data_IF_405217817298
#
_entry.id   IF_405217817298
#
_cell.length_a   1.000
_cell.length_b   1.000
_cell.length_c   1.000
_cell.angle_alpha   90.00
_cell.angle_beta   90.00
_cell.angle_gamma   90.00
#
_symmetry.space_group_name_H-M   'P 1'
#
loop_
_entity.id
_entity.type
_entity.pdbx_description
1 polymer ?
#
# COMPACT_ATOMS: atom_id res chain seq x y z
N UNK A 1 -11.89 43.14 3.78
CA UNK A 1 -12.24 42.33 5.24
C UNK A 1 -10.86 41.34 4.77
N UNK A 2 -10.55 41.36 5.74
CA UNK A 2 -9.22 40.80 5.71
C UNK A 2 -9.24 39.11 5.67
N UNK A 3 -9.14 37.66 4.69
CA UNK A 3 -9.59 36.71 5.52
C UNK A 3 -7.96 36.07 6.31
N UNK A 4 -7.38 36.23 7.17
CA UNK A 4 -6.39 35.35 7.86
C UNK A 4 -6.75 34.24 7.51
N UNK A 5 -5.11 33.47 6.36
CA UNK A 5 -5.17 32.20 6.61
C UNK A 5 -4.40 31.50 7.99
N UNK A 6 -5.15 30.88 8.77
CA UNK A 6 -4.51 30.03 10.23
C UNK A 6 -3.79 29.31 9.15
N UNK A 7 -2.45 29.36 9.60
CA UNK A 7 -1.58 28.08 9.08
C UNK A 7 -1.82 27.60 10.91
N UNK A 8 -1.89 25.98 10.24
CA UNK A 8 -2.19 25.29 11.82
C UNK A 8 -0.26 24.83 11.24
N UNK A 9 0.25 24.79 12.15
CA UNK A 9 2.22 24.40 12.84
C UNK A 9 1.65 23.41 13.58
N UNK A 10 1.20 22.10 12.77
CA UNK A 10 1.54 20.84 13.48
C UNK A 10 2.78 21.01 14.14
N UNK A 11 2.84 20.77 15.34
CA UNK A 11 4.00 20.12 15.82
C UNK A 11 4.40 18.97 16.50
N UNK A 12 5.37 18.56 15.40
CA UNK A 12 5.69 16.83 15.68
C UNK A 12 6.49 16.42 16.33
N UNK A 13 6.05 16.13 17.43
CA UNK A 13 7.08 15.95 18.91
C UNK A 13 7.32 14.12 18.45
N UNK A 14 8.39 13.90 18.12
CA UNK A 14 8.94 12.88 17.49
C UNK A 14 10.33 12.32 18.14
N UNK A 15 9.34 11.10 18.61
CA UNK A 15 10.27 10.42 19.29
C UNK A 15 11.95 9.46 18.67
N UNK A 16 12.84 9.83 18.72
CA UNK A 16 14.37 9.90 18.09
C UNK A 16 14.10 7.80 17.80
N UNK A 17 13.86 7.73 16.64
CA UNK A 17 14.86 6.79 16.13
C UNK A 17 16.31 7.50 15.76
N UNK A 18 17.15 6.63 16.29
CA UNK A 18 18.85 7.35 16.27
C UNK A 18 19.44 7.45 14.61
N UNK A 19 18.56 8.28 14.09
CA UNK A 19 19.45 8.12 12.46
C UNK A 19 18.59 9.39 11.92
N UNK A 20 19.00 9.96 10.99
CA UNK A 20 18.45 10.80 10.56
C UNK A 20 17.32 10.74 9.50
N UNK A 21 16.39 10.97 9.84
CA UNK A 21 15.35 10.21 8.39
C UNK A 21 15.75 10.73 6.88
N UNK A 22 15.23 10.21 5.87
CA UNK A 22 15.70 10.45 4.20
C UNK A 22 15.39 11.60 4.21
N UNK A 23 15.29 12.20 3.37
CA UNK A 23 15.37 13.75 2.69
C UNK A 23 13.58 13.37 2.18
N UNK A 24 12.87 14.52 3.23
CA UNK A 24 11.65 14.57 2.45
C UNK A 24 10.08 13.38 3.07
N UNK A 25 10.90 12.12 3.80
CA UNK A 25 9.99 11.73 4.87
C UNK A 25 9.89 12.12 6.12
N UNK A 26 8.20 12.17 6.26
CA UNK A 26 8.11 12.69 7.85
C UNK A 26 7.56 11.36 8.64
N UNK A 27 7.55 11.18 9.76
CA UNK A 27 7.11 9.92 10.71
C UNK A 27 6.70 10.83 11.55
N UNK A 28 5.01 9.85 12.15
CA UNK A 28 4.17 10.35 13.42
C UNK A 28 4.69 10.01 15.18
N UNK A 29 4.51 10.26 15.62
CA UNK A 29 4.12 9.64 17.06
C UNK A 29 3.60 7.98 17.11
N UNK A 30 3.08 7.54 15.84
CA UNK A 30 3.24 6.08 16.21
C UNK A 30 4.29 5.32 15.26
N UNK A 31 4.86 6.14 14.55
CA UNK A 31 5.97 5.80 13.74
C UNK A 31 5.73 5.53 12.45
N UNK A 32 4.48 6.11 11.87
CA UNK A 32 4.01 5.75 10.53
C UNK A 32 4.56 7.00 9.73
N UNK A 33 5.04 6.39 8.68
CA UNK A 33 6.10 7.40 7.71
C UNK A 33 5.48 7.96 6.51
N UNK A 34 5.40 9.22 5.88
CA UNK A 34 4.94 9.87 5.19
C UNK A 34 5.52 10.34 3.85
N UNK A 35 5.37 9.92 2.76
CA UNK A 35 6.02 10.88 1.88
C UNK A 35 5.35 11.38 0.43
N UNK A 36 5.64 12.89 0.48
CA UNK A 36 4.93 13.51 -0.57
C UNK A 36 6.11 14.02 -1.63
N UNK A 37 5.78 13.67 -2.53
CA UNK A 37 6.45 14.20 -3.63
C UNK A 37 6.32 15.75 -3.91
N UNK A 38 7.67 16.53 -4.17
CA UNK A 38 7.45 17.96 -4.45
C UNK A 38 6.96 18.35 -5.37
N UNK A 39 6.34 18.09 -6.42
CA UNK A 39 5.55 18.25 -7.51
C UNK A 39 3.89 18.16 -7.01
N UNK A 40 3.53 17.44 -6.16
CA UNK A 40 2.50 17.15 -5.77
C UNK A 40 2.45 18.44 -4.65
N UNK A 41 3.26 18.51 -3.48
CA UNK A 41 2.89 19.05 -2.30
C UNK A 41 2.85 20.81 -3.50
N UNK A 42 3.38 20.95 -4.50
CA UNK A 42 3.24 22.18 -4.70
C UNK A 42 2.05 22.80 -5.91
N UNK A 43 1.66 21.24 -6.21
CA UNK A 43 0.24 21.65 -7.35
C UNK A 43 -0.42 21.53 -6.62
N UNK A 44 -1.06 21.49 -5.34
CA UNK A 44 -2.44 21.64 -4.14
C UNK A 44 -3.22 19.89 -5.28
N UNK A 45 -3.39 19.22 -5.52
CA UNK A 45 -4.03 18.39 -6.55
C UNK A 45 -4.28 17.28 -5.50
N UNK A 46 -5.56 16.58 -5.48
CA UNK A 46 -5.20 15.12 -4.48
C UNK A 46 -4.74 13.93 -5.89
N UNK A 47 -4.15 13.01 -5.32
CA UNK A 47 -2.95 12.49 -6.00
C UNK A 47 -3.44 10.64 -5.29
N UNK A 48 -3.44 9.79 -6.36
CA UNK A 48 -3.39 8.37 -5.42
C UNK A 48 -2.15 8.07 -4.56
N UNK A 49 -2.68 7.18 -3.72
CA UNK A 49 -1.63 7.03 -2.34
C UNK A 49 -1.04 5.30 -2.31
N UNK A 50 -0.09 4.74 -2.50
CA UNK A 50 0.22 3.69 -1.83
C UNK A 50 0.93 3.55 -0.39
N UNK A 51 -0.34 2.54 0.36
CA UNK A 51 0.39 2.13 2.02
C UNK A 51 1.51 0.77 2.08
N UNK A 52 2.26 0.98 2.37
CA UNK A 52 3.12 -0.18 2.24
C UNK A 52 3.65 -0.86 3.59
N UNK A 53 2.95 -2.22 3.65
CA UNK A 53 3.24 -2.82 4.72
C UNK A 53 4.58 -3.75 4.43
N UNK A 54 4.90 -3.92 5.69
CA UNK A 54 6.25 -5.03 5.91
C UNK A 54 6.30 -5.81 6.71
N UNK A 55 7.09 -7.38 6.75
CA UNK A 55 6.75 -8.23 7.52
C UNK A 55 7.42 -8.00 8.88
N UNK A 56 7.82 -7.04 9.02
CA UNK A 56 8.41 -6.86 10.99
C UNK A 56 8.31 -5.70 11.24
N UNK A 57 7.08 -4.93 10.61
CA UNK A 57 7.02 -3.29 10.70
C UNK A 57 7.65 -2.61 10.25
N UNK A 58 7.08 -1.67 8.94
CA UNK A 58 7.63 -0.94 8.38
C UNK A 58 8.52 0.04 9.13
N UNK A 59 9.73 0.90 8.38
CA UNK A 59 10.74 1.97 9.02
C UNK A 59 10.93 2.75 7.76
N UNK A 60 11.54 3.95 7.82
CA UNK A 60 11.52 4.87 6.94
C UNK A 60 12.64 4.44 5.69
N UNK A 61 13.27 3.48 5.79
CA UNK A 61 14.24 3.51 4.95
C UNK A 61 13.17 2.31 4.00
N UNK A 62 12.03 1.25 4.46
CA UNK A 62 11.35 0.82 3.90
C UNK A 62 10.28 1.47 2.35
N UNK A 63 9.97 2.94 3.10
CA UNK A 63 9.04 3.96 2.50
C UNK A 63 10.36 4.65 1.34
N UNK A 64 11.86 4.86 1.72
CA UNK A 64 12.71 5.30 1.00
C UNK A 64 13.02 4.29 -0.28
N UNK A 65 12.87 2.61 -0.27
CA UNK A 65 13.35 1.64 -1.01
C UNK A 65 12.38 2.19 -2.09
N UNK A 66 10.56 2.44 -1.60
CA UNK A 66 9.73 2.42 -2.78
C UNK A 66 9.61 3.87 -3.46
N UNK A 67 10.49 4.92 -2.73
CA UNK A 67 10.24 6.48 -3.17
C UNK A 67 10.22 6.19 -4.75
N UNK A 68 11.17 5.98 -5.54
CA UNK A 68 10.80 5.96 -6.63
C UNK A 68 9.74 5.93 -7.16
N UNK A 69 8.74 5.02 -6.91
CA UNK A 69 7.09 4.78 -7.15
C UNK A 69 6.49 6.11 -7.13
N UNK A 70 6.46 6.60 -5.83
CA UNK A 70 6.09 8.01 -5.92
C UNK A 70 6.32 9.00 -6.43
N UNK A 71 8.01 9.08 -6.79
CA UNK A 71 8.89 10.17 -7.89
C UNK A 71 7.92 10.26 -9.07
N UNK A 72 8.05 8.75 -9.69
CA UNK A 72 7.67 8.33 -11.12
C UNK A 72 5.86 8.69 -11.42
N UNK A 73 5.31 8.25 -10.57
CA UNK A 73 3.75 8.51 -10.44
C UNK A 73 2.96 9.68 -10.39
N UNK A 74 3.50 10.30 -8.88
CA UNK A 74 3.08 11.28 -8.78
C UNK A 74 2.22 11.00 -7.19
N UNK A 75 2.42 9.93 -6.86
CA UNK A 75 1.72 9.11 -5.41
C UNK A 75 2.18 9.60 -4.26
N UNK A 76 1.47 10.02 -3.80
CA UNK A 76 2.16 9.96 -1.91
C UNK A 76 2.15 8.47 -1.62
N UNK A 77 2.86 8.32 -0.24
CA UNK A 77 3.54 7.19 0.30
C UNK A 77 3.60 6.93 1.62
N UNK A 78 3.17 5.93 2.07
CA UNK A 78 3.34 5.70 3.60
C UNK A 78 3.47 4.78 4.11
N UNK A 79 3.65 4.27 5.22
CA UNK A 79 4.24 3.00 5.95
C UNK A 79 2.99 2.95 6.99
N UNK A 80 2.93 1.73 7.21
CA UNK A 80 2.30 1.32 8.30
C UNK A 80 3.28 0.82 9.78
N UNK A 81 3.61 1.14 10.31
CA UNK A 81 4.85 0.69 11.09
C UNK A 81 4.57 -0.13 12.18
N UNK A 82 3.23 -0.39 12.69
CA UNK A 82 2.38 -1.76 13.71
C UNK A 82 1.97 -2.80 13.32
N UNK A 83 2.03 -2.91 11.59
CA UNK A 83 1.51 -4.29 11.30
C UNK A 83 3.13 -5.17 10.85
N UNK A 84 2.65 -6.37 11.53
CA UNK A 84 3.64 -7.08 11.06
C UNK A 84 3.22 -8.95 10.94
N UNK A 85 4.13 -9.94 10.70
CA UNK A 85 3.62 -10.93 10.46
C UNK A 85 3.49 -11.58 12.15
N UNK A 86 3.11 -12.72 12.20
CA UNK A 86 2.82 -13.63 13.43
C UNK A 86 1.61 -12.41 14.49
N UNK A 87 0.77 -11.78 13.50
CA UNK A 87 -0.10 -10.74 14.90
C UNK A 87 -1.10 -11.17 13.99
N UNK A 88 -2.31 -10.96 14.91
CA UNK A 88 -3.73 -11.09 14.60
C UNK A 88 -3.82 -10.25 13.43
N UNK A 89 -4.95 -11.17 12.12
CA UNK A 89 -4.93 -10.39 11.07
C UNK A 89 -5.91 -8.85 11.53
N UNK A 90 -6.85 -9.30 12.49
CA UNK A 90 -8.03 -8.22 12.87
C UNK A 90 -6.71 -6.61 13.45
N UNK A 91 -5.78 -7.46 14.48
CA UNK A 91 -4.80 -6.40 15.07
C UNK A 91 -4.04 -5.64 14.26
N UNK A 92 -3.66 -5.92 12.54
CA UNK A 92 -2.99 -5.25 11.89
C UNK A 92 -3.84 -4.49 11.04
N UNK A 93 -5.11 -5.14 11.05
CA UNK A 93 -6.05 -4.51 10.24
C UNK A 93 -6.64 -3.11 10.57
N UNK A 94 -6.80 -2.74 12.06
CA UNK A 94 -7.19 -1.82 12.74
C UNK A 94 -5.93 -0.69 12.63
N UNK A 95 -4.99 -1.21 12.85
CA UNK A 95 -3.68 -0.03 12.56
C UNK A 95 -3.27 0.46 11.10
N UNK A 96 -3.72 -0.47 10.60
CA UNK A 96 -3.75 -0.35 8.71
C UNK A 96 -5.19 0.70 8.29
N UNK A 97 -5.65 0.51 9.07
CA UNK A 97 -7.42 1.59 9.11
C UNK A 97 -7.10 3.11 9.76
N UNK A 98 -6.58 2.90 10.45
CA UNK A 98 -5.82 4.42 11.32
C UNK A 98 -4.91 4.93 10.61
N UNK A 99 -3.88 4.17 9.51
CA UNK A 99 -2.70 4.94 8.68
C UNK A 99 -3.25 5.18 7.98
N UNK A 100 -4.64 4.62 7.15
CA UNK A 100 -5.12 4.95 5.98
C UNK A 100 -6.04 6.22 6.73
N UNK A 101 -7.10 6.75 7.21
CA UNK A 101 -7.37 7.87 8.01
C UNK A 101 -6.56 8.55 8.18
N UNK A 102 -4.96 8.53 8.77
CA UNK A 102 -4.47 9.76 8.39
C UNK A 102 -3.93 9.97 7.37
N UNK A 103 -3.77 9.49 5.93
CA UNK A 103 -3.28 9.25 4.72
C UNK A 103 -4.50 10.73 4.45
N UNK A 104 -5.86 9.99 4.69
CA UNK A 104 -6.86 10.45 3.74
C UNK A 104 -7.14 11.78 4.17
N UNK A 105 -6.58 12.20 5.42
CA UNK A 105 -6.93 13.45 6.61
C UNK A 105 -5.96 14.32 6.71
N UNK A 106 -4.68 13.84 6.08
CA UNK A 106 -3.66 15.09 6.51
C UNK A 106 -2.84 15.22 5.20
N UNK A 107 -3.03 14.44 4.32
CA UNK A 107 -2.15 14.60 2.75
C UNK A 107 -3.06 14.38 1.63
N UNK A 108 -2.48 14.98 0.70
CA UNK A 108 -3.16 15.10 -0.50
C UNK A 108 -3.86 14.14 -1.50
N UNK A 109 -4.78 13.31 -0.73
CA UNK A 109 -4.62 12.00 -1.16
C UNK A 109 -6.16 11.35 -2.24
N UNK A 110 -6.39 11.33 -3.09
CA UNK A 110 -8.05 10.96 -3.35
C UNK A 110 -8.40 9.59 -2.78
N UNK A 111 -9.38 9.97 -2.12
CA UNK A 111 -9.90 8.26 -1.34
C UNK A 111 -10.02 7.57 -2.41
N UNK A 112 -10.46 7.20 -3.81
CA UNK A 112 -11.27 6.93 -4.60
C UNK A 112 -9.63 6.07 -5.32
N UNK A 113 -8.80 6.20 -4.96
CA UNK A 113 -7.35 5.48 -5.59
C UNK A 113 -6.25 5.57 -4.37
N UNK A 114 -6.57 4.69 -3.39
CA UNK A 114 -6.09 4.69 -2.38
C UNK A 114 -5.57 3.01 -2.41
N UNK A 115 -4.38 2.76 -2.17
CA UNK A 115 -3.93 1.14 -2.68
C UNK A 115 -3.01 0.84 -1.73
N UNK A 116 -2.73 -1.10 -1.41
CA UNK A 116 -1.75 -1.25 -0.53
C UNK A 116 -0.70 -1.96 -1.44
N UNK A 117 0.65 -1.95 -0.95
CA UNK A 117 1.42 -2.97 -1.30
C UNK A 117 1.66 -3.93 -0.06
N UNK A 118 2.23 -5.30 -0.09
CA UNK A 118 2.02 -6.47 0.96
C UNK A 118 3.23 -7.54 0.57
N UNK A 119 4.30 -8.05 0.92
CA UNK A 119 5.47 -9.38 0.52
C UNK A 119 5.03 -10.19 1.54
N UNK A 120 4.40 -11.49 0.99
CA UNK A 120 4.10 -12.81 1.73
C UNK A 120 2.84 -12.48 2.85
N UNK A 121 3.09 -12.81 3.98
CA UNK A 121 2.30 -12.46 5.35
C UNK A 121 0.71 -11.05 5.49
N UNK A 122 2.12 -9.98 4.79
CA UNK A 122 1.55 -8.59 4.57
C UNK A 122 0.82 -8.42 3.07
N UNK A 123 1.07 -9.02 2.30
CA UNK A 123 0.97 -9.67 1.14
C UNK A 123 -1.02 -9.90 1.47
N UNK A 124 -0.86 -11.12 2.49
CA UNK A 124 -1.80 -11.92 2.63
C UNK A 124 -2.34 -10.51 3.70
N UNK A 125 -2.51 -9.68 3.94
CA UNK A 125 -3.15 -8.89 5.13
C UNK A 125 -3.26 -7.52 3.93
N UNK A 126 -2.83 -7.25 2.82
CA UNK A 126 -3.45 -6.36 2.59
C UNK A 126 -4.67 -6.72 1.81
N UNK A 127 -4.85 -8.60 1.09
CA UNK A 127 -5.55 -8.46 0.14
C UNK A 127 -6.85 -8.58 1.46
N UNK A 128 -6.62 -9.29 2.25
CA UNK A 128 -7.52 -8.97 3.80
C UNK A 128 -8.24 -7.79 4.16
N UNK A 129 -7.24 -6.65 4.30
CA UNK A 129 -7.97 -5.43 4.34
C UNK A 129 -8.52 -5.11 2.64
N UNK A 130 -8.29 -5.24 2.06
CA UNK A 130 -9.14 -4.88 0.85
C UNK A 130 -10.26 -5.18 0.84
N UNK A 131 -10.72 -6.45 1.44
CA UNK A 131 -11.60 -7.41 1.42
C UNK A 131 -12.65 -7.19 2.33
N UNK A 132 -12.39 -6.66 3.76
CA UNK A 132 -12.72 -6.18 4.88
C UNK A 132 -13.07 -4.87 4.23
N UNK A 133 -12.37 -3.79 3.76
CA UNK A 133 -12.88 -2.48 3.79
C UNK A 133 -12.76 -1.84 1.94
N UNK A 134 -13.78 -2.51 1.13
CA UNK A 134 -13.71 -2.79 -0.07
C UNK A 134 -14.04 -0.79 -0.94
N UNK A 135 -14.70 -0.02 0.31
CA UNK A 135 -14.65 1.63 0.08
C UNK A 135 -13.54 1.91 0.48
N UNK A 136 -12.65 1.46 1.04
CA UNK A 136 -11.22 2.42 1.69
C UNK A 136 -10.32 1.94 0.17
N UNK A 137 -10.60 0.45 -0.17
CA UNK A 137 -8.77 0.20 -0.91
C UNK A 137 -9.33 -0.06 -1.82
N UNK A 138 -8.69 0.75 -2.75
CA UNK A 138 -9.31 0.32 -4.48
C UNK A 138 -8.50 -0.61 -5.17
N UNK A 139 -7.66 -1.19 -4.52
CA UNK A 139 -6.73 -2.78 -5.35
C UNK A 139 -5.16 -2.44 -4.60
N UNK A 140 -4.39 -3.08 -5.09
CA UNK A 140 -3.30 -3.63 -4.28
C UNK A 140 -2.22 -4.32 -5.33
N UNK A 141 -0.81 -4.24 -4.49
CA UNK A 141 -0.04 -4.87 -5.33
C UNK A 141 0.58 -6.04 -4.34
N UNK A 142 0.39 -7.42 -4.39
CA UNK A 142 1.03 -8.55 -3.90
C UNK A 142 1.80 -9.23 -4.33
N UNK A 143 3.27 -9.50 -3.50
CA UNK A 143 4.14 -10.20 -3.58
C UNK A 143 4.13 -11.65 -2.81
N UNK A 144 4.44 -12.95 -3.41
CA UNK A 144 4.34 -13.51 -3.03
C UNK A 144 3.09 -14.15 -1.80
N UNK A 145 1.74 -13.84 -1.56
CA UNK A 145 1.13 -13.97 -1.27
C UNK A 145 0.77 -15.62 -0.86
N UNK A 146 -0.03 -15.87 0.20
CA UNK A 146 -0.62 -17.46 -0.17
C UNK A 146 -2.44 -16.78 0.29
N UNK A 147 -3.07 -18.07 -0.08
CA UNK A 147 -4.66 -17.54 -0.43
C UNK A 147 -5.58 -17.38 0.93
N UNK A 148 -5.01 -17.61 2.07
CA UNK A 148 -5.85 -17.39 3.62
C UNK A 148 -6.86 -16.36 3.74
N UNK A 149 -6.34 -14.98 2.78
CA UNK A 149 -7.46 -14.21 2.92
C UNK A 149 -8.52 -14.28 1.64
N UNK A 150 -8.75 -15.47 1.26
CA UNK A 150 -9.75 -15.22 0.18
C UNK A 150 -11.39 -16.02 0.64
N UNK A 151 -11.22 -16.43 1.93
CA UNK A 151 -12.53 -16.41 2.80
C UNK A 151 -13.27 -15.31 3.39
N UNK A 152 -12.19 -14.62 3.21
CA UNK A 152 -13.21 -12.98 3.90
C UNK A 152 -13.63 -11.84 2.67
N UNK A 153 -13.47 -13.10 1.07
CA UNK A 153 -14.06 -12.51 0.05
C UNK A 153 -15.76 -11.89 0.35
N UNK A 154 -16.43 -10.95 -0.21
CA UNK A 154 -17.56 -10.75 -0.53
C UNK A 154 -17.51 -10.11 -2.31
N UNK A 155 -17.63 -11.20 -3.00
CA UNK A 155 -17.23 -10.90 -4.38
C UNK A 155 -18.17 -9.41 -5.36
N UNK A 156 -19.10 -9.72 -4.70
CA UNK A 156 -19.97 -8.21 -5.24
C UNK A 156 -19.84 -6.99 -4.48
N UNK A 157 -19.28 -7.40 -3.48
CA UNK A 157 -18.50 -5.73 -2.94
C UNK A 157 -17.41 -5.43 -3.79
N UNK A 158 -16.94 -6.51 -4.43
CA UNK A 158 -15.17 -6.32 -4.95
C UNK A 158 -15.09 -5.92 -6.54
N UNK A 159 -16.43 -5.73 -6.78
CA UNK A 159 -16.52 -5.16 -7.92
C UNK A 159 -15.76 -4.42 -8.87
N UNK A 160 -14.82 -4.58 -9.71
CA UNK A 160 -14.36 -3.03 -10.07
C UNK A 160 -12.80 -3.17 -9.39
N UNK A 161 -12.49 -4.01 -8.30
CA UNK A 161 -10.98 -3.83 -7.47
C UNK A 161 -10.05 -4.34 -8.30
N UNK A 162 -9.37 -3.87 -7.92
CA UNK A 162 -7.73 -4.21 -8.99
C UNK A 162 -7.22 -5.04 -7.75
N UNK A 163 -5.77 -6.40 -8.27
CA UNK A 163 -4.71 -7.12 -7.88
C UNK A 163 -3.92 -7.36 -8.76
N UNK A 164 -2.93 -6.82 -8.37
CA UNK A 164 -1.38 -7.03 -9.06
C UNK A 164 -1.03 -8.20 -8.19
N UNK A 165 -0.74 -9.62 -8.76
CA UNK A 165 -0.15 -10.54 -7.99
C UNK A 165 1.66 -10.97 -8.81
N UNK A 166 2.51 -11.00 -7.98
CA UNK A 166 3.63 -10.86 -8.24
C UNK A 166 4.18 -12.32 -7.74
N UNK A 167 4.94 -13.32 -7.99
CA UNK A 167 5.07 -14.20 -7.90
C UNK A 167 6.64 -15.13 -8.26
N UNK A 168 7.34 -16.00 -7.77
CA UNK A 168 8.29 -16.61 -8.29
C UNK A 168 8.48 -17.76 -9.13
N UNK A 169 8.96 -17.99 -9.94
CA UNK A 169 8.85 -19.43 -10.54
C UNK A 169 9.52 -20.72 -9.49
N UNK A 170 10.31 -20.57 -8.63
CA UNK A 170 10.63 -21.29 -7.58
C UNK A 170 9.15 -21.13 -5.88
N UNK A 171 8.57 -20.31 -5.97
CA UNK A 171 8.07 -19.91 -4.81
C UNK A 171 7.13 -21.20 -4.41
N UNK A 172 7.26 -21.28 -2.74
CA UNK A 172 6.11 -22.36 -2.44
C UNK A 172 4.68 -21.98 -2.33
N UNK A 173 4.36 -20.48 -2.57
CA UNK A 173 2.86 -20.11 -3.19
C UNK A 173 2.77 -19.97 -4.05
N UNK A 174 3.57 -20.09 -5.38
CA UNK A 174 3.04 -19.87 -7.05
C UNK A 174 1.60 -20.44 -7.19
N UNK A 175 1.48 -21.93 -6.91
CA UNK A 175 0.46 -22.74 -7.23
C UNK A 175 -0.84 -21.48 -6.31
N UNK A 176 -1.45 -21.61 -5.42
CA UNK A 176 -2.23 -20.38 -4.77
C UNK A 176 -2.58 -19.12 -5.52
N UNK A 177 -0.94 -18.57 -6.14
CA UNK A 177 -0.78 -17.12 -6.66
C UNK A 177 -1.92 -17.07 -7.96
N UNK A 178 -1.70 -18.86 -8.44
CA UNK A 178 -2.13 -19.10 -9.91
C UNK A 178 -3.61 -19.52 -9.89
N UNK A 179 -4.17 -19.67 -9.09
CA UNK A 179 -5.64 -20.17 -8.05
C UNK A 179 -6.01 -18.65 -7.96
N UNK A 180 -5.59 -17.78 -6.90
CA UNK A 180 -6.10 -16.48 -7.01
C UNK A 180 -6.57 -15.75 -8.10
N UNK A 181 -5.13 -15.41 -9.05
CA UNK A 181 -5.16 -14.74 -10.25
C UNK A 181 -6.88 -15.64 -11.24
N UNK A 182 -7.28 -16.31 -11.11
CA UNK A 182 -8.16 -17.09 -11.98
C UNK A 182 -9.28 -16.91 -10.96
N UNK A 183 -9.36 -17.23 -9.48
CA UNK A 183 -10.47 -16.49 -8.71
C UNK A 183 -10.94 -15.36 -8.97
N UNK A 184 -10.52 -14.72 -9.08
CA UNK A 184 -10.29 -12.71 -8.42
C UNK A 184 -11.02 -12.29 -9.92
N UNK A 185 -10.40 -12.97 -11.04
CA UNK A 185 -11.05 -12.48 -12.63
C UNK A 185 -12.00 -13.02 -13.06
N UNK A 186 -12.54 -14.41 -12.21
CA UNK A 186 -13.99 -14.88 -12.46
C UNK A 186 -14.88 -14.40 -11.68
N UNK A 187 -14.65 -13.66 -10.73
CA UNK A 187 -15.49 -13.00 -9.87
C UNK A 187 -15.33 -11.48 -10.04
N UNK A 188 -15.09 -10.83 -10.99
CA UNK A 188 -15.19 -9.62 -11.33
C UNK A 188 -13.92 -8.90 -10.65
N UNK A 189 -12.75 -9.09 -10.32
CA UNK A 189 -12.34 -7.99 -9.31
C UNK A 189 -10.56 -8.59 -10.73
N UNK A 190 -10.60 -7.55 -11.32
CA UNK A 190 -9.47 -7.21 -12.85
C UNK A 190 -7.94 -7.50 -11.96
N UNK A 191 -7.75 -8.73 -12.14
CA UNK A 191 -6.44 -9.10 -11.78
C UNK A 191 -5.33 -9.51 -13.02
N UNK A 192 -3.77 -9.31 -12.37
CA UNK A 192 -3.19 -9.54 -13.33
C UNK A 192 -2.22 -10.25 -12.75
N UNK A 193 -1.62 -11.09 -13.06
CA UNK A 193 -0.34 -12.28 -12.40
C UNK A 193 1.31 -12.07 -13.08
N UNK A 194 2.34 -11.54 -12.36
CA UNK A 194 3.57 -11.51 -13.09
C UNK A 194 4.43 -12.36 -12.43
N UNK A 195 5.22 -13.45 -13.21
CA UNK A 195 6.09 -14.71 -12.52
C UNK A 195 7.63 -14.59 -13.06
N UNK A 196 8.48 -14.11 -11.93
CA UNK A 196 9.49 -13.76 -12.47
C UNK A 196 10.69 -15.16 -11.81
N UNK A 197 12.18 -15.17 -12.30
CA UNK A 197 12.97 -15.71 -11.74
C UNK A 197 12.83 -15.45 -10.32
N UNK A 198 13.56 -16.85 -9.49
CA UNK A 198 13.92 -16.79 -7.95
C UNK A 198 13.00 -17.60 -7.33
N UNK A 199 13.21 -17.73 -6.10
CA UNK A 199 12.61 -18.26 -4.54
C UNK A 199 11.67 -17.04 -4.11
N UNK A 200 11.17 -17.97 -3.37
CA UNK A 200 10.14 -16.55 -2.48
C UNK A 200 11.12 -15.56 -2.13
N UNK A 201 10.43 -14.28 -2.44
CA UNK A 201 11.43 -13.39 -2.00
C UNK A 201 10.21 -11.82 -2.24
N UNK A 202 10.73 -10.76 -1.84
CA UNK A 202 10.30 -9.06 -2.17
C UNK A 202 10.46 -8.70 -3.82
N UNK A 203 11.76 -9.17 -3.73
CA UNK A 203 12.07 -8.74 -5.23
C UNK A 203 12.37 -6.98 -5.32
N UNK A 204 13.05 -6.37 -6.57
CA UNK A 204 13.33 -4.98 -6.57
C UNK A 204 11.69 -4.15 -6.79
N UNK A 205 12.16 -2.98 -6.22
CA UNK A 205 11.29 -2.11 -6.32
C UNK A 205 10.34 -1.70 -7.48
N UNK A 206 11.37 -2.16 -8.56
CA UNK A 206 10.71 -2.04 -9.95
C UNK A 206 9.84 -2.95 -10.06
N UNK A 207 9.70 -4.17 -9.72
CA UNK A 207 8.25 -4.59 -9.95
C UNK A 207 7.16 -3.88 -9.22
N UNK A 208 7.31 -3.92 -8.13
CA UNK A 208 6.17 -3.03 -7.12
C UNK A 208 5.46 -1.70 -8.15
N UNK A 209 6.83 -0.83 -8.74
CA UNK A 209 6.48 -0.03 -9.45
C UNK A 209 5.71 -0.31 -11.02
N UNK A 210 5.86 -1.44 -11.60
CA UNK A 210 5.19 -2.19 -12.27
C UNK A 210 4.13 -2.15 -12.07
N UNK A 211 3.74 -3.01 -11.11
CA UNK A 211 2.07 -3.32 -10.28
C UNK A 211 1.83 -2.17 -10.46
N UNK A 212 2.25 -1.05 -9.82
CA UNK A 212 1.64 0.53 -9.11
C UNK A 212 1.05 1.23 -10.92
N UNK A 213 1.99 0.64 -11.84
CA UNK A 213 1.55 1.75 -13.55
C UNK A 213 0.62 0.79 -13.91
N UNK A 214 0.09 -0.88 -13.84
CA UNK A 214 -1.13 -1.09 -14.22
C UNK A 214 -2.10 -0.95 -13.35
N UNK A 215 -1.77 -0.95 -12.30
CA UNK A 215 -2.76 -0.09 -11.10
C UNK A 215 -3.27 1.20 -12.06
N UNK A 216 -2.32 2.47 -11.82
CA UNK A 216 -2.92 3.71 -12.09
C UNK A 216 -3.86 3.66 -13.80
N UNK A 217 -3.18 2.62 -14.47
CA UNK A 217 -3.95 2.46 -15.94
C UNK A 217 -5.39 1.71 -15.83
N UNK A 218 -5.06 1.07 -14.24
CA UNK A 218 -6.79 0.21 -14.87
C UNK A 218 -7.78 1.12 -14.01
N UNK A 219 -7.25 1.77 -12.79
CA UNK A 219 -8.44 2.83 -11.86
C UNK A 219 -8.29 4.09 -12.90
N UNK A 220 -7.62 4.51 -14.02
CA UNK A 220 -8.18 5.85 -14.78
C UNK A 220 -8.67 5.34 -16.11
N UNK A 221 -9.45 4.58 -16.24
CA UNK A 221 -10.60 3.91 -17.26
C UNK A 221 -11.75 3.68 -16.59
#
# INVERSE_FOLDING_TARGET
MSTARILFLVALVGTACAGSLPKGIVCDADSDCFYVPQAVAKAGVRVPALLILHCNGAVPKDLDTFRLIADSLGWVEATCHATRNHRSTDSNDVDIVRTIHKLLTHYPVDSSQLFLFGFSGQGVQALATMFLHPDLVRGLVAVCPHSAAVPLAVWDELQGHFVYLVTRQQDWNRAENEKMYRLFNENGVRTELLTTPGEHGNGPATEVLTGCRWLKQAAGK
#
